data_IF_877879605170
#
_entry.id   IF_877879605170
#
_cell.length_a   1.000
_cell.length_b   1.000
_cell.length_c   1.000
_cell.angle_alpha   90.00
_cell.angle_beta   90.00
_cell.angle_gamma   90.00
#
_symmetry.space_group_name_H-M   'P 1'
#
loop_
_entity.id
_entity.type
_entity.pdbx_description
1 polymer ?
#
# COMPACT_ATOMS: atom_id res chain seq x y z
N UNK A 1 -82.74 24.58 1.08
CA UNK A 1 -82.78 26.12 0.89
C UNK A 1 -81.56 26.69 1.95
N UNK A 2 -81.09 28.30 1.58
CA UNK A 2 -79.81 28.90 1.85
C UNK A 2 -79.25 28.57 3.10
N UNK A 3 -77.85 28.83 2.77
CA UNK A 3 -76.55 29.21 3.02
C UNK A 3 -76.22 29.00 4.37
N UNK A 4 -74.58 29.86 4.77
CA UNK A 4 -74.16 30.35 6.01
C UNK A 4 -73.90 29.29 6.72
N UNK A 5 -72.70 29.19 7.82
CA UNK A 5 -71.61 30.29 8.24
C UNK A 5 -70.28 29.54 8.94
N UNK A 6 -68.73 30.18 8.39
CA UNK A 6 -67.72 29.77 8.91
C UNK A 6 -67.47 29.65 10.41
N UNK A 7 -66.25 28.92 11.01
CA UNK A 7 -65.63 28.97 11.98
C UNK A 7 -64.88 30.01 12.61
N UNK A 8 -64.06 30.36 13.47
CA UNK A 8 -63.47 28.96 14.62
C UNK A 8 -63.25 29.40 16.23
N UNK A 9 -62.64 28.12 17.03
CA UNK A 9 -62.41 28.92 18.33
C UNK A 9 -61.36 28.06 19.14
N UNK A 10 -60.39 28.75 19.56
CA UNK A 10 -59.46 27.83 20.03
C UNK A 10 -59.53 27.71 21.16
N UNK A 11 -58.08 27.04 22.09
CA UNK A 11 -57.37 26.83 23.49
C UNK A 11 -57.25 25.26 23.73
N UNK A 12 -56.56 24.63 23.97
CA UNK A 12 -55.31 23.97 25.64
C UNK A 12 -56.47 23.48 26.52
N UNK A 13 -56.56 22.43 26.64
CA UNK A 13 -56.64 21.10 27.98
C UNK A 13 -55.20 20.70 27.75
N UNK A 14 -54.94 19.84 28.53
CA UNK A 14 -54.93 19.92 30.20
C UNK A 14 -54.33 18.46 30.63
N UNK A 15 -53.53 18.54 31.68
CA UNK A 15 -53.18 17.42 32.39
C UNK A 15 -54.18 16.27 32.47
N UNK A 16 -53.53 14.77 32.53
CA UNK A 16 -53.91 14.04 33.86
C UNK A 16 -52.85 13.21 34.18
N UNK A 17 -52.88 13.13 35.48
CA UNK A 17 -52.09 12.45 36.32
C UNK A 17 -52.25 10.94 36.98
N UNK A 18 -51.71 10.04 36.70
CA UNK A 18 -51.81 8.61 37.37
C UNK A 18 -50.39 8.16 38.21
N UNK A 19 -50.44 7.66 39.97
CA UNK A 19 -50.05 7.25 40.49
C UNK A 19 -50.52 6.44 41.91
N UNK A 20 -50.15 4.97 41.82
CA UNK A 20 -48.32 4.43 41.81
C UNK A 20 -48.78 2.68 42.06
N UNK A 21 -47.58 1.84 41.91
CA UNK A 21 -47.15 1.30 42.52
C UNK A 21 -47.51 -0.53 42.40
N UNK A 22 -46.59 -1.32 42.92
CA UNK A 22 -45.11 -1.52 43.62
C UNK A 22 -44.60 -2.61 42.98
N UNK A 23 -43.31 -2.81 42.57
CA UNK A 23 -42.38 -4.06 43.27
C UNK A 23 -42.56 -5.65 43.00
N UNK A 24 -41.77 -6.71 42.23
CA UNK A 24 -40.63 -7.02 42.46
C UNK A 24 -40.22 -7.49 41.37
N UNK A 25 -38.68 -7.79 40.72
CA UNK A 25 -37.36 -8.54 41.47
C UNK A 25 -36.53 -7.62 40.42
N UNK A 26 -35.07 -8.13 41.18
CA UNK A 26 -33.97 -7.99 40.89
C UNK A 26 -33.19 -9.36 40.07
N UNK A 27 -32.72 -9.18 38.61
CA UNK A 27 -32.06 -10.16 38.28
C UNK A 27 -31.20 -9.36 37.30
N UNK A 28 -29.27 -9.25 37.80
CA UNK A 28 -28.13 -8.37 37.60
C UNK A 28 -27.80 -8.62 36.26
N UNK A 29 -28.01 -7.46 35.43
CA UNK A 29 -27.12 -7.73 34.05
C UNK A 29 -25.35 -6.93 34.35
N UNK A 30 -24.41 -7.85 33.77
CA UNK A 30 -23.19 -7.47 34.28
C UNK A 30 -22.43 -5.97 33.76
N UNK A 31 -22.14 -4.97 34.42
CA UNK A 31 -21.56 -3.83 33.96
C UNK A 31 -20.69 -4.31 32.86
N UNK A 32 -20.29 -3.19 31.78
CA UNK A 32 -19.19 -3.27 31.16
C UNK A 32 -18.18 -2.79 31.86
N UNK A 33 -17.54 -3.35 32.14
CA UNK A 33 -16.16 -2.92 32.45
C UNK A 33 -15.35 -1.86 31.34
N UNK A 34 -15.17 -0.60 31.44
CA UNK A 34 -13.94 0.20 30.69
C UNK A 34 -12.50 0.23 31.45
N UNK A 35 -11.87 0.48 30.37
CA UNK A 35 -10.27 -0.06 30.99
C UNK A 35 -9.73 1.15 31.28
N UNK A 36 -10.02 2.43 31.97
CA UNK A 36 -9.65 3.47 32.48
C UNK A 36 -9.93 4.07 33.78
N UNK A 37 -10.53 3.45 34.66
CA UNK A 37 -10.51 3.59 35.98
C UNK A 37 -9.69 2.69 36.85
N UNK A 38 -8.26 2.51 36.78
CA UNK A 38 -7.43 1.94 37.61
C UNK A 38 -5.97 2.55 37.50
N UNK A 39 -6.10 3.75 37.58
CA UNK A 39 -5.16 5.37 37.61
C UNK A 39 -5.62 6.30 38.37
N UNK A 40 -6.70 6.16 39.06
CA UNK A 40 -7.32 7.13 39.79
C UNK A 40 -7.30 7.18 40.87
N UNK A 41 -6.61 6.13 41.59
CA UNK A 41 -6.47 5.58 42.97
C UNK A 41 -4.90 5.22 43.33
N UNK A 42 -3.99 6.01 42.71
CA UNK A 42 -2.64 6.56 43.15
C UNK A 42 -2.27 7.60 42.68
N UNK A 43 -1.66 8.46 43.25
CA UNK A 43 -0.96 10.15 43.17
C UNK A 43 -1.84 10.69 43.30
N UNK A 44 -2.67 11.32 44.67
CA UNK A 44 -2.98 12.63 44.88
C UNK A 44 -1.95 12.74 46.04
N UNK A 45 -0.83 13.81 45.60
CA UNK A 45 -0.51 14.97 46.38
C UNK A 45 0.60 15.33 45.38
N UNK A 46 0.66 16.93 45.96
CA UNK A 46 1.77 17.89 45.67
C UNK A 46 2.12 18.66 44.33
N UNK A 47 1.52 19.43 43.98
CA UNK A 47 2.12 20.90 43.98
C UNK A 47 2.90 20.99 42.88
N UNK A 48 2.10 21.68 41.67
CA UNK A 48 1.63 22.69 41.56
C UNK A 48 3.08 24.23 41.43
N UNK A 49 3.49 24.62 40.38
CA UNK A 49 4.31 26.04 39.43
C UNK A 49 3.47 26.06 38.07
N UNK A 50 3.25 27.57 38.53
CA UNK A 50 2.95 28.29 37.12
C UNK A 50 3.97 28.47 35.97
N UNK A 51 4.08 28.52 34.74
CA UNK A 51 4.02 29.57 33.87
C UNK A 51 3.54 29.55 32.03
N UNK A 52 2.99 30.61 31.76
CA UNK A 52 2.09 30.63 30.52
C UNK A 52 3.67 30.97 29.66
N UNK A 53 3.04 30.74 28.26
CA UNK A 53 3.93 31.60 27.10
C UNK A 53 3.04 31.34 25.92
N UNK A 54 2.12 32.38 25.34
CA UNK A 54 2.00 31.63 24.28
C UNK A 54 2.37 32.14 22.83
N UNK A 55 2.18 31.36 21.76
CA UNK A 55 2.59 31.35 20.61
C UNK A 55 1.10 30.63 19.75
N UNK A 56 0.93 31.62 18.69
CA UNK A 56 -0.61 31.20 17.74
C UNK A 56 -0.45 30.01 16.83
N UNK A 57 -1.50 30.26 16.61
CA UNK A 57 -2.60 28.93 15.82
C UNK A 57 -1.84 29.13 14.20
N UNK A 58 -2.55 27.90 13.91
CA UNK A 58 -2.81 27.57 12.17
C UNK A 58 -3.74 25.92 12.59
N UNK A 59 -5.07 26.64 12.72
CA UNK A 59 -6.21 25.89 12.66
C UNK A 59 -6.87 25.93 11.44
N UNK A 60 -6.86 24.35 11.32
CA UNK A 60 -7.39 23.55 10.11
C UNK A 60 -8.72 22.67 10.85
N UNK A 61 -9.46 23.24 11.35
CA UNK A 61 -10.57 22.70 11.85
C UNK A 61 -11.72 22.17 10.97
N UNK A 62 -11.56 20.54 10.58
CA UNK A 62 -12.92 20.13 9.63
C UNK A 62 -13.60 18.96 10.38
N UNK A 63 -14.86 19.67 10.80
CA UNK A 63 -15.58 19.06 11.54
C UNK A 63 -16.03 17.73 10.71
N UNK A 64 -15.87 16.57 11.80
CA UNK A 64 -17.08 15.61 11.30
C UNK A 64 -17.05 14.45 12.82
N UNK A 65 -18.25 14.49 13.10
CA UNK A 65 -18.79 13.87 14.34
C UNK A 65 -18.48 12.11 14.04
N UNK A 66 -18.46 11.53 15.29
CA UNK A 66 -18.03 10.52 15.46
C UNK A 66 -16.28 10.21 15.75
N UNK A 67 -16.06 9.96 17.32
CA UNK A 67 -14.68 10.00 17.40
C UNK A 67 -13.75 9.40 16.98
N UNK A 68 -13.21 10.45 16.05
CA UNK A 68 -12.10 9.71 15.67
C UNK A 68 -10.76 10.03 16.45
N UNK A 69 -10.48 8.54 16.71
CA UNK A 69 -8.96 8.63 17.39
C UNK A 69 -7.98 9.24 16.78
N UNK A 70 -7.25 10.41 17.00
CA UNK A 70 -6.80 11.42 16.29
C UNK A 70 -5.35 10.66 15.93
N UNK A 71 -4.56 11.74 14.88
CA UNK A 71 -3.96 10.83 14.00
C UNK A 71 -2.76 10.73 14.71
N UNK A 72 -1.97 9.16 14.74
CA UNK A 72 -0.62 8.82 15.55
C UNK A 72 0.14 9.43 14.82
N UNK A 73 1.06 10.61 15.64
CA UNK A 73 2.06 11.21 15.00
C UNK A 73 3.14 11.34 15.62
N UNK A 74 3.80 9.64 15.64
CA UNK A 74 4.91 9.36 16.41
C UNK A 74 5.33 9.25 17.66
N UNK A 75 4.28 10.07 18.62
CA UNK A 75 4.14 10.64 19.80
C UNK A 75 4.94 9.27 21.23
N UNK A 76 3.92 8.35 20.20
CA UNK A 76 4.54 6.72 21.23
C UNK A 76 5.54 5.73 20.96
N UNK A 77 6.30 6.22 19.98
CA UNK A 77 7.71 5.89 19.83
C UNK A 77 8.56 7.28 20.53
N UNK A 78 8.52 8.47 20.22
CA UNK A 78 9.23 9.41 20.61
C UNK A 78 9.20 9.75 22.62
N UNK A 79 8.34 9.30 22.65
CA UNK A 79 8.06 8.89 24.34
C UNK A 79 9.03 7.40 24.75
N UNK A 80 8.80 6.67 23.97
CA UNK A 80 9.85 5.80 24.48
C UNK A 80 11.54 5.68 24.28
N UNK A 81 11.73 6.60 22.97
CA UNK A 81 13.20 7.23 22.36
C UNK A 81 14.12 7.95 23.33
N UNK A 82 12.83 9.11 23.76
CA UNK A 82 13.36 9.98 25.10
C UNK A 82 13.32 9.67 26.41
N UNK A 83 12.16 8.42 26.71
CA UNK A 83 12.85 7.60 27.94
C UNK A 83 13.66 6.51 28.24
N UNK A 84 14.26 6.49 27.43
CA UNK A 84 15.71 5.30 27.12
C UNK A 84 16.81 6.31 26.82
N UNK A 85 17.20 7.17 26.50
CA UNK A 85 17.90 7.93 25.56
C UNK A 85 18.42 7.36 24.83
N UNK A 86 17.96 6.48 24.16
CA UNK A 86 18.80 5.40 23.08
C UNK A 86 17.23 5.14 22.24
N UNK A 87 17.87 5.27 20.70
CA UNK A 87 16.80 4.68 19.39
C UNK A 87 16.82 3.44 20.05
N UNK A 88 15.37 2.65 19.23
CA UNK A 88 14.99 1.28 19.61
C UNK A 88 15.91 0.68 18.49
N UNK A 89 16.48 -0.75 19.16
CA UNK A 89 16.91 -1.74 17.85
C UNK A 89 16.57 -1.89 16.98
N UNK A 90 16.37 -2.42 16.11
CA UNK A 90 15.67 -2.51 15.23
C UNK A 90 15.89 -4.41 14.26
N UNK A 91 15.99 -5.16 14.60
CA UNK A 91 16.80 -6.51 14.29
C UNK A 91 15.65 -7.11 13.29
N UNK A 92 15.73 -7.52 12.30
CA UNK A 92 15.31 -7.90 11.50
C UNK A 92 15.41 -9.39 10.41
N UNK A 93 15.14 -10.63 11.06
CA UNK A 93 15.62 -11.84 10.13
C UNK A 93 15.88 -11.93 8.87
N UNK A 94 16.73 -12.91 8.34
CA UNK A 94 16.75 -12.62 6.97
C UNK A 94 15.06 -13.18 5.84
N UNK A 95 14.67 -12.82 5.71
CA UNK A 95 13.32 -13.42 4.60
C UNK A 95 12.10 -12.95 5.36
N UNK A 96 12.36 -12.32 6.35
CA UNK A 96 11.20 -11.79 7.48
C UNK A 96 11.21 -9.94 6.98
N UNK A 97 9.22 -9.81 7.00
CA UNK A 97 9.18 -8.94 6.51
C UNK A 97 9.35 -7.79 7.62
N UNK A 98 8.86 -8.15 8.74
CA UNK A 98 9.23 -7.48 10.15
C UNK A 98 9.94 -7.92 11.07
N UNK A 99 10.72 -7.28 12.47
CA UNK A 99 10.88 -7.80 13.37
C UNK A 99 10.15 -8.70 14.18
N UNK A 100 10.75 -9.96 14.78
CA UNK A 100 9.79 -10.64 15.67
C UNK A 100 9.29 -10.14 16.38
N UNK A 101 10.22 -8.99 17.57
CA UNK A 101 9.41 -8.68 18.70
C UNK A 101 8.17 -7.54 18.38
N UNK A 102 7.15 -7.83 19.43
CA UNK A 102 6.14 -7.38 19.19
C UNK A 102 6.08 -5.97 19.06
N UNK A 103 6.67 -5.17 20.43
CA UNK A 103 6.83 -3.78 19.92
C UNK A 103 7.44 -3.48 19.14
N UNK A 104 8.91 -3.50 18.60
CA UNK A 104 9.39 -3.18 17.39
C UNK A 104 8.71 -3.39 16.09
N UNK A 105 8.52 -4.62 15.93
CA UNK A 105 7.05 -4.23 14.83
C UNK A 105 5.90 -3.35 14.83
N UNK A 106 5.22 -3.07 15.56
CA UNK A 106 4.35 -2.41 16.18
C UNK A 106 4.81 -0.96 15.65
N UNK A 107 6.20 -0.62 16.16
CA UNK A 107 6.42 0.78 15.87
C UNK A 107 7.17 1.01 14.83
N UNK A 108 7.98 0.17 14.03
CA UNK A 108 8.04 0.06 13.23
C UNK A 108 7.38 0.21 11.83
N UNK A 109 6.05 -0.50 12.12
CA UNK A 109 5.01 -0.36 11.06
C UNK A 109 4.20 1.11 10.91
N UNK A 110 4.10 1.56 12.67
CA UNK A 110 3.31 3.14 12.90
C UNK A 110 4.21 4.18 12.09
N UNK A 111 5.63 4.17 12.72
CA UNK A 111 6.28 5.22 11.68
C UNK A 111 7.03 4.98 10.45
N UNK A 112 7.28 4.06 10.34
CA UNK A 112 7.46 3.90 8.69
C UNK A 112 6.13 4.02 8.19
N UNK A 113 4.42 4.12 8.28
CA UNK A 113 3.61 4.72 7.88
C UNK A 113 3.19 6.20 7.75
N UNK A 114 3.86 6.57 8.76
CA UNK A 114 3.59 8.21 8.96
C UNK A 114 4.94 8.94 8.13
N UNK A 115 6.33 8.28 7.94
CA UNK A 115 6.92 8.80 7.04
C UNK A 115 6.65 8.50 5.65
N UNK A 116 6.11 7.83 5.29
CA UNK A 116 5.26 7.56 4.24
C UNK A 116 4.40 8.80 3.44
N UNK A 117 3.72 8.95 4.43
CA UNK A 117 2.08 9.59 4.59
C UNK A 117 2.97 11.30 4.36
N UNK A 118 4.11 11.86 4.97
CA UNK A 118 4.64 12.82 5.45
C UNK A 118 5.97 13.49 4.51
N UNK A 119 6.63 12.33 3.85
CA UNK A 119 7.54 12.16 2.96
C UNK A 119 7.72 12.37 1.99
N UNK A 120 7.22 10.46 1.61
CA UNK A 120 7.65 10.07 0.36
C UNK A 120 6.32 10.42 -0.87
N UNK A 121 6.53 10.68 -1.73
CA UNK A 121 5.71 11.19 -2.88
C UNK A 121 4.75 9.74 -3.30
N UNK A 122 3.41 10.42 -3.62
CA UNK A 122 2.43 9.67 -3.57
C UNK A 122 2.62 9.49 -5.80
N UNK A 123 3.29 8.33 -5.79
CA UNK A 123 3.55 7.89 -7.24
C UNK A 123 2.19 6.91 -7.88
N UNK A 124 1.74 6.78 -9.39
CA UNK A 124 0.98 5.87 -9.90
C UNK A 124 1.24 4.57 -9.37
N UNK A 125 2.81 4.45 -9.68
CA UNK A 125 3.07 2.82 -10.15
C UNK A 125 4.16 2.41 -9.61
N UNK A 126 4.43 0.98 -9.23
CA UNK A 126 5.13 0.84 -8.25
C UNK A 126 7.14 0.67 -8.97
N UNK A 127 6.50 0.64 -10.58
CA UNK A 127 7.85 0.90 -11.50
C UNK A 127 8.44 1.85 -11.29
N UNK A 128 7.98 3.28 -10.63
CA UNK A 128 8.58 4.72 -10.78
C UNK A 128 9.17 4.42 -9.45
N UNK A 129 8.90 4.19 -8.33
CA UNK A 129 10.15 3.79 -7.12
C UNK A 129 10.86 3.03 -7.49
N UNK A 130 10.85 2.21 -8.37
CA UNK A 130 11.75 1.12 -8.65
C UNK A 130 12.72 1.67 -9.64
N UNK A 131 12.57 2.98 -10.60
CA UNK A 131 13.37 3.64 -11.02
C UNK A 131 14.05 5.01 -10.83
N UNK A 132 13.31 5.74 -9.68
CA UNK A 132 14.46 6.01 -8.80
C UNK A 132 14.45 5.81 -7.03
N UNK A 133 15.82 5.43 -7.12
CA UNK A 133 16.01 5.13 -5.93
C UNK A 133 16.41 5.86 -4.76
N UNK A 134 16.34 7.26 -5.04
CA UNK A 134 16.02 8.45 -4.33
C UNK A 134 14.99 8.15 -3.17
N UNK A 135 14.12 7.57 -3.68
CA UNK A 135 12.44 7.15 -2.96
C UNK A 135 12.75 6.33 -1.59
N UNK A 136 13.81 5.48 -2.07
CA UNK A 136 13.60 3.99 -1.16
C UNK A 136 14.43 4.89 -0.14
N UNK A 137 16.08 5.28 -0.31
CA UNK A 137 16.88 5.98 0.17
C UNK A 137 16.69 6.71 1.10
N UNK A 138 15.24 7.81 0.68
CA UNK A 138 15.17 8.89 1.87
C UNK A 138 13.80 8.18 2.48
N UNK A 139 13.23 7.52 2.52
CA UNK A 139 12.59 6.69 3.04
C UNK A 139 13.48 5.76 4.26
N UNK A 140 14.57 5.02 3.88
CA UNK A 140 15.45 4.38 4.64
C UNK A 140 16.17 5.16 5.88
N UNK A 141 16.57 6.38 5.24
CA UNK A 141 17.64 7.66 6.17
C UNK A 141 16.45 8.15 7.08
N UNK A 142 15.02 7.80 6.77
CA UNK A 142 14.14 8.81 7.92
C UNK A 142 14.00 7.35 9.04
N UNK A 143 13.88 6.15 8.49
CA UNK A 143 13.56 5.03 9.18
C UNK A 143 14.80 4.81 10.41
N UNK A 144 16.19 4.70 9.77
CA UNK A 144 17.28 4.91 10.28
C UNK A 144 17.54 6.37 11.68
N UNK A 145 16.65 7.66 10.67
CA UNK A 145 16.45 8.83 11.89
C UNK A 145 15.69 8.26 13.42
N UNK A 146 15.28 7.47 13.12
CA UNK A 146 14.05 7.07 14.32
C UNK A 146 13.99 5.23 14.88
N UNK A 147 15.27 5.17 14.05
CA UNK A 147 15.45 3.53 14.69
C UNK A 147 16.89 3.42 14.82
N UNK A 148 17.48 2.31 16.09
CA UNK A 148 18.96 2.25 15.51
C UNK A 148 18.95 0.73 14.78
N UNK A 149 19.43 0.70 13.43
CA UNK A 149 19.36 0.14 12.26
C UNK A 149 20.61 0.17 10.94
N UNK A 150 21.08 -0.83 10.99
CA UNK A 150 21.99 -1.54 9.96
C UNK A 150 21.14 -1.01 8.25
N UNK A 151 21.55 0.10 7.60
CA UNK A 151 20.45 0.51 6.15
C UNK A 151 21.18 -0.48 5.21
N UNK A 152 22.40 -0.74 5.97
CA UNK A 152 23.07 -1.81 4.71
C UNK A 152 22.21 -3.53 4.46
N UNK A 153 22.13 -3.78 5.69
CA UNK A 153 21.60 -5.29 6.05
C UNK A 153 20.14 -5.56 4.99
N UNK A 154 20.57 -6.68 3.93
CA UNK A 154 19.83 -6.92 3.29
C UNK A 154 18.27 -7.17 3.72
N UNK A 155 18.20 -7.95 4.77
CA UNK A 155 17.10 -7.97 5.43
C UNK A 155 16.02 -7.01 5.75
N UNK A 156 16.49 -5.70 6.18
CA UNK A 156 16.12 -4.31 6.52
C UNK A 156 15.65 -3.78 5.39
N UNK A 157 16.64 -3.62 4.14
CA UNK A 157 16.04 -3.24 2.50
C UNK A 157 14.87 -3.99 2.46
N UNK A 158 14.79 -5.39 2.39
CA UNK A 158 13.04 -5.88 2.01
C UNK A 158 12.32 -5.46 2.76
N UNK A 159 12.23 -5.38 4.17
CA UNK A 159 11.33 -5.28 4.66
C UNK A 159 11.03 -3.87 4.52
N UNK A 160 12.38 -2.83 4.79
CA UNK A 160 11.31 -1.00 4.44
C UNK A 160 10.62 -1.29 2.85
N UNK A 161 11.37 -1.82 1.92
CA UNK A 161 11.38 -1.41 0.60
C UNK A 161 9.23 -2.40 0.72
N UNK A 162 8.73 -3.58 1.22
CA UNK A 162 8.03 -4.11 1.62
C UNK A 162 6.79 -3.61 2.01
N UNK A 163 7.12 -2.38 2.96
CA UNK A 163 6.44 -1.67 4.16
C UNK A 163 6.11 -0.88 2.64
N UNK A 164 6.79 0.12 2.37
CA UNK A 164 6.63 1.56 1.44
C UNK A 164 5.93 0.60 0.49
N UNK A 165 6.16 -0.36 -0.25
CA UNK A 165 5.19 -0.85 -1.48
C UNK A 165 3.93 -0.98 -0.22
N UNK A 166 3.77 -1.44 0.39
CA UNK A 166 2.34 -2.04 0.79
C UNK A 166 1.36 -0.60 1.47
N UNK A 167 2.49 0.28 2.41
CA UNK A 167 1.67 2.09 2.62
C UNK A 167 1.65 2.81 1.58
N UNK A 168 2.20 2.77 0.14
CA UNK A 168 1.64 3.81 -0.92
C UNK A 168 0.87 2.62 -1.70
N UNK A 169 0.43 1.10 -1.97
CA UNK A 169 -0.95 1.00 -1.91
C UNK A 169 -2.15 1.33 -0.96
N UNK A 170 -2.05 1.03 0.15
CA UNK A 170 -3.15 1.56 1.13
C UNK A 170 -2.90 3.17 1.13
N UNK A 171 -2.19 3.89 0.94
CA UNK A 171 -1.98 5.59 0.61
C UNK A 171 -3.07 5.81 -0.71
N UNK A 172 -2.86 5.12 -2.15
CA UNK A 172 -3.72 5.24 -3.11
C UNK A 172 -5.03 4.94 -2.67
N UNK A 173 -5.02 3.74 -2.00
CA UNK A 173 -6.80 2.91 -1.49
C UNK A 173 -7.73 3.93 -0.86
N UNK A 174 -7.28 4.83 0.07
CA UNK A 174 -7.25 5.50 1.49
C UNK A 174 -8.28 6.96 0.28
N UNK A 175 -7.13 7.42 -0.84
CA UNK A 175 -7.14 8.61 -1.71
C UNK A 175 -8.19 8.11 -2.77
N UNK A 176 -8.95 6.66 -3.58
CA UNK A 176 -9.23 6.65 -3.93
C UNK A 176 -10.89 6.61 -3.31
N UNK A 177 -10.85 5.80 -2.22
CA UNK A 177 -11.84 5.93 -1.26
C UNK A 177 -12.56 7.55 -0.77
N UNK A 178 -11.70 8.30 -0.65
CA UNK A 178 -12.58 9.83 0.06
C UNK A 178 -12.67 10.52 -1.30
N UNK A 179 -11.79 10.60 -1.85
CA UNK A 179 -11.64 11.78 -3.16
C UNK A 179 -12.21 10.98 -4.75
N UNK A 180 -12.62 10.11 -4.52
CA UNK A 180 -12.99 9.29 -6.31
C UNK A 180 -14.44 8.55 -5.73
N UNK A 181 -14.37 7.40 -5.24
CA UNK A 181 -15.63 6.63 -4.95
C UNK A 181 -16.70 6.98 -4.20
N UNK A 182 -16.59 8.82 -3.44
CA UNK A 182 -17.86 9.10 -3.09
C UNK A 182 -18.71 10.00 -3.74
N UNK A 183 -17.27 10.46 -4.96
CA UNK A 183 -18.17 11.64 -5.97
C UNK A 183 -18.31 10.82 -7.13
N UNK A 184 -19.48 11.78 -8.25
CA UNK A 184 -19.59 11.54 -9.33
C UNK A 184 -18.65 12.46 -10.53
N UNK A 185 -18.25 11.25 -11.09
CA UNK A 185 -16.89 11.91 -12.35
C UNK A 185 -16.85 13.12 -12.32
N UNK A 186 -17.80 13.99 -12.65
CA UNK A 186 -17.84 15.03 -12.67
C UNK A 186 -17.30 16.29 -11.62
N UNK A 187 -17.52 15.58 -10.21
CA UNK A 187 -16.95 16.12 -9.09
C UNK A 187 -15.98 15.86 -8.46
N UNK A 188 -15.12 15.02 -9.26
CA UNK A 188 -13.75 14.41 -8.58
C UNK A 188 -12.50 15.55 -8.91
N UNK A 189 -12.04 15.84 -7.31
CA UNK A 189 -11.13 16.71 -7.38
C UNK A 189 -10.22 17.10 -8.66
N UNK A 190 -9.74 18.43 -9.33
CA UNK A 190 -8.74 18.48 -10.36
C UNK A 190 -7.56 18.51 -9.79
N UNK A 191 -7.19 19.03 -8.33
CA UNK A 191 -6.30 19.09 -7.73
C UNK A 191 -5.75 18.06 -6.59
N UNK A 192 -4.10 18.07 -6.85
CA UNK A 192 -4.07 16.57 -5.96
C UNK A 192 -4.12 17.12 -4.26
N UNK A 193 -5.01 15.96 -3.56
CA UNK A 193 -5.81 16.52 -2.41
C UNK A 193 -4.55 16.00 -1.14
N UNK A 194 -3.25 15.99 -1.58
CA UNK A 194 -2.57 15.69 -0.42
C UNK A 194 -1.24 16.31 -0.76
N UNK A 195 -0.16 17.18 -0.11
CA UNK A 195 0.70 18.19 -0.70
C UNK A 195 1.89 17.07 -0.71
N UNK A 196 1.82 15.93 -0.87
CA UNK A 196 3.02 14.69 -1.14
C UNK A 196 2.50 14.03 -2.66
N UNK A 197 1.66 14.94 -3.61
CA UNK A 197 1.28 14.70 -4.62
C UNK A 197 1.37 16.05 -5.53
N UNK A 198 1.80 15.46 -6.45
CA UNK A 198 2.04 15.86 -7.88
C UNK A 198 0.27 16.17 -8.38
N UNK A 199 -0.09 17.24 -9.12
CA UNK A 199 -1.29 17.21 -9.73
C UNK A 199 -1.09 16.31 -11.03
N UNK A 200 -0.30 16.16 -11.63
CA UNK A 200 -0.36 15.59 -12.75
C UNK A 200 -0.18 13.40 -12.22
N UNK A 201 0.03 13.26 -11.01
CA UNK A 201 0.50 11.90 -10.47
C UNK A 201 -0.92 11.68 -10.16
N UNK A 202 -1.80 12.81 -9.76
CA UNK A 202 -3.47 12.89 -9.18
C UNK A 202 -4.16 12.04 -10.73
N UNK A 203 -3.94 13.27 -11.44
CA UNK A 203 -4.37 13.08 -12.84
C UNK A 203 -4.67 11.42 -13.25
N UNK A 204 -3.48 10.73 -13.42
CA UNK A 204 -3.34 9.66 -13.73
C UNK A 204 -3.84 8.70 -12.86
N UNK A 205 -4.06 8.70 -11.57
CA UNK A 205 -4.30 7.79 -10.73
C UNK A 205 -5.88 8.02 -10.85
N UNK A 206 -6.98 9.11 -11.37
CA UNK A 206 -8.08 8.99 -11.37
C UNK A 206 -8.37 8.51 -13.00
N UNK A 207 -7.67 8.46 -13.70
CA UNK A 207 -7.66 7.96 -14.71
C UNK A 207 -7.59 6.55 -15.07
N UNK A 208 -6.91 5.92 -14.56
CA UNK A 208 -6.45 4.33 -13.98
C UNK A 208 -7.43 3.92 -13.09
N UNK A 209 -8.13 4.81 -12.62
CA UNK A 209 -9.98 4.25 -11.62
C UNK A 209 -10.35 4.44 -12.06
N UNK A 210 -10.72 5.31 -13.68
CA UNK A 210 -11.79 5.11 -14.64
C UNK A 210 -12.17 4.25 -15.39
N UNK A 211 -10.60 3.61 -15.93
CA UNK A 211 -10.57 2.34 -16.87
C UNK A 211 -11.54 1.28 -16.52
N UNK A 212 -12.00 0.70 -17.40
CA UNK A 212 -13.13 -0.51 -17.29
C UNK A 212 -11.99 -1.70 -16.89
N UNK A 213 -10.83 -1.69 -17.47
CA UNK A 213 -9.87 -2.83 -17.44
C UNK A 213 -9.91 -3.32 -15.37
N UNK A 214 -9.61 -1.95 -15.32
CA UNK A 214 -9.14 -1.93 -13.50
C UNK A 214 -10.37 -2.19 -13.16
N UNK A 215 -11.48 -1.31 -13.15
CA UNK A 215 -12.70 -1.45 -12.16
C UNK A 215 -13.20 -3.10 -12.33
N UNK A 216 -13.11 -3.85 -13.48
CA UNK A 216 -13.36 -5.48 -13.74
C UNK A 216 -12.66 -6.02 -12.71
N UNK A 217 -10.94 -5.62 -12.91
CA UNK A 217 -10.19 -6.28 -11.80
C UNK A 217 -10.34 -5.84 -10.51
N UNK A 218 -11.23 -4.62 -9.66
CA UNK A 218 -10.80 -4.49 -8.54
C UNK A 218 -12.32 -5.04 -8.38
N UNK A 219 -13.09 -5.59 -9.27
CA UNK A 219 -14.26 -6.49 -8.80
C UNK A 219 -14.08 -7.78 -8.54
N UNK A 220 -13.37 -8.29 -8.98
CA UNK A 220 -13.13 -9.81 -9.34
C UNK A 220 -11.75 -9.79 -7.97
N UNK A 221 -11.44 -8.91 -7.27
CA UNK A 221 -10.60 -8.73 -6.19
C UNK A 221 -11.48 -8.83 -5.00
N UNK A 222 -12.61 -8.46 -5.03
CA UNK A 222 -13.80 -8.40 -4.16
C UNK A 222 -14.40 -9.39 -3.98
N UNK A 223 -14.79 -10.27 -5.03
CA UNK A 223 -15.17 -11.43 -4.89
C UNK A 223 -14.02 -12.44 -4.16
N UNK A 224 -13.33 -12.33 -4.69
CA UNK A 224 -11.76 -13.30 -4.40
C UNK A 224 -11.93 -13.19 -2.80
N UNK A 225 -12.12 -11.76 -2.30
CA UNK A 225 -11.92 -11.54 -0.71
C UNK A 225 -12.93 -12.07 0.03
N UNK A 226 -14.14 -12.07 -0.78
CA UNK A 226 -15.88 -12.43 -0.09
C UNK A 226 -15.49 -13.63 0.61
N UNK A 227 -14.75 -14.60 -0.56
CA UNK A 227 -14.21 -16.12 -0.80
C UNK A 227 -13.07 -16.37 0.69
N UNK A 228 -12.91 -15.43 1.52
CA UNK A 228 -12.18 -15.88 2.19
C UNK A 228 -12.85 -16.12 3.52
N UNK A 229 -12.44 -18.09 3.78
CA UNK A 229 -13.16 -18.33 4.85
C UNK A 229 -12.48 -18.27 6.23
N UNK A 230 -11.37 -18.41 6.59
CA UNK A 230 -10.59 -18.40 7.97
C UNK A 230 -9.69 -17.06 8.04
N UNK A 231 -10.66 -15.98 8.51
CA UNK A 231 -10.47 -15.12 9.00
C UNK A 231 -9.38 -14.85 10.29
N UNK A 232 -8.26 -14.09 10.29
CA UNK A 232 -7.63 -14.04 11.42
C UNK A 232 -8.16 -13.19 12.45
N UNK A 233 -7.94 -13.18 13.96
CA UNK A 233 -8.69 -12.73 14.96
C UNK A 233 -7.48 -12.61 15.68
N UNK A 234 -6.11 -12.07 15.44
CA UNK A 234 -4.85 -11.89 16.24
C UNK A 234 -4.88 -10.31 16.59
N UNK A 235 -6.01 -9.28 15.96
CA UNK A 235 -5.59 -7.84 16.10
C UNK A 235 -4.84 -7.45 15.03
N UNK A 236 -4.27 -6.91 15.68
CA UNK A 236 -3.11 -5.54 15.06
C UNK A 236 -1.93 -6.17 14.85
N UNK A 237 -1.57 -7.32 16.23
CA UNK A 237 -0.34 -8.16 15.77
C UNK A 237 -0.03 -8.85 14.26
N UNK A 238 0.96 -8.96 14.10
CA UNK A 238 1.42 -10.10 12.57
C UNK A 238 1.08 -11.31 13.39
N UNK A 239 0.98 -12.13 12.46
CA UNK A 239 1.07 -13.81 12.58
C UNK A 239 2.61 -14.38 13.39
N UNK A 240 3.59 -13.86 12.95
CA UNK A 240 5.13 -13.83 13.97
C UNK A 240 5.12 -13.22 15.31
N UNK A 241 4.62 -11.71 15.37
CA UNK A 241 4.34 -11.25 16.34
C UNK A 241 3.76 -11.97 17.21
N UNK A 242 2.19 -12.65 17.04
CA UNK A 242 1.80 -13.30 17.91
C UNK A 242 2.18 -14.54 18.50
N UNK A 243 2.59 -15.23 17.41
CA UNK A 243 3.24 -17.10 17.50
C UNK A 243 4.89 -16.48 18.72
N UNK A 244 5.47 -15.25 18.67
CA UNK A 244 6.23 -14.45 19.54
C UNK A 244 5.64 -14.44 21.07
N UNK A 245 4.61 -13.81 21.11
CA UNK A 245 4.05 -13.40 22.32
C UNK A 245 3.83 -14.40 23.38
N UNK A 246 2.58 -15.16 22.28
CA UNK A 246 1.76 -16.67 22.61
C UNK A 246 3.03 -17.80 22.96
N UNK A 247 3.86 -17.90 22.60
CA UNK A 247 5.66 -18.48 23.09
C UNK A 247 5.66 -17.94 24.47
N UNK A 248 6.23 -16.65 24.18
CA UNK A 248 6.72 -16.05 25.59
C UNK A 248 5.33 -16.27 26.72
N UNK A 249 4.25 -15.60 26.40
CA UNK A 249 3.10 -15.74 27.69
C UNK A 249 2.56 -16.72 28.21
N UNK A 250 2.21 -18.20 26.89
CA UNK A 250 1.73 -19.33 27.34
C UNK A 250 2.08 -20.30 27.66
N UNK A 251 3.19 -20.47 26.41
CA UNK A 251 3.95 -22.12 26.29
C UNK A 251 5.19 -21.83 26.92
N UNK A 252 5.74 -20.56 27.33
CA UNK A 252 7.29 -20.91 27.36
C UNK A 252 8.18 -21.68 26.97
N UNK A 253 8.29 -23.18 27.50
CA UNK A 253 9.58 -24.19 27.69
C UNK A 253 8.86 -25.36 26.60
N UNK A 254 7.22 -25.09 26.44
CA UNK A 254 6.50 -26.02 25.75
C UNK A 254 6.56 -25.57 24.31
N UNK A 255 6.95 -26.25 22.96
CA UNK A 255 6.68 -25.94 21.97
C UNK A 255 5.22 -26.13 21.48
N UNK A 256 4.36 -24.83 21.11
CA UNK A 256 3.16 -25.10 21.01
C UNK A 256 2.93 -25.51 19.46
N UNK A 257 1.63 -26.85 19.63
CA UNK A 257 1.60 -27.73 18.70
C UNK A 257 0.92 -26.79 17.44
N UNK A 258 0.90 -26.71 16.21
CA UNK A 258 0.51 -26.17 15.18
C UNK A 258 -0.76 -25.91 14.68
N UNK A 259 -1.64 -26.89 15.24
CA UNK A 259 -2.76 -26.86 15.35
C UNK A 259 -3.56 -25.96 16.32
N UNK A 260 -2.70 -25.55 17.84
CA UNK A 260 -2.97 -24.52 19.10
C UNK A 260 -2.35 -23.41 18.32
N UNK A 261 -1.69 -22.70 17.41
CA UNK A 261 -1.29 -21.97 16.58
C UNK A 261 -2.41 -21.53 16.00
N UNK A 262 -2.81 -22.24 15.50
CA UNK A 262 -4.04 -22.17 14.39
C UNK A 262 -5.48 -21.97 15.24
N UNK A 263 -5.64 -22.04 16.11
CA UNK A 263 -6.58 -22.28 17.26
C UNK A 263 -6.55 -20.27 17.90
N UNK A 264 -4.99 -20.32 18.16
CA UNK A 264 -4.81 -19.07 18.58
C UNK A 264 -5.19 -17.97 17.70
N UNK A 265 -4.64 -18.41 16.44
CA UNK A 265 -4.55 -17.44 15.57
C UNK A 265 -6.25 -16.31 15.02
N UNK A 266 -6.97 -18.13 14.86
CA UNK A 266 -8.18 -18.03 14.39
C UNK A 266 -9.65 -18.08 15.13
N UNK A 267 -9.48 -18.29 16.43
CA UNK A 267 -10.97 -17.96 17.64
C UNK A 267 -9.89 -17.19 18.24
N UNK A 268 -11.46 -16.23 18.72
CA UNK A 268 -11.30 -15.17 19.69
C UNK A 268 -12.11 -15.28 20.77
N UNK A 269 -11.03 -14.91 21.82
CA UNK A 269 -12.01 -15.67 23.43
C UNK A 269 -13.11 -14.72 23.52
N UNK A 270 -13.31 -13.34 22.70
CA UNK A 270 -14.71 -12.45 22.44
C UNK A 270 -15.41 -12.25 21.37
N UNK A 271 -15.25 -12.88 20.55
CA UNK A 271 -15.57 -13.02 19.49
C UNK A 271 -16.01 -14.24 18.63
N UNK A 272 -15.88 -15.18 19.08
CA UNK A 272 -15.99 -16.41 18.63
C UNK A 272 -14.62 -17.02 17.66
N UNK A 273 -15.03 -17.62 16.75
CA UNK A 273 -14.62 -18.11 14.95
C UNK A 273 -15.39 -18.34 14.59
N UNK A 274 -15.70 -18.21 12.96
CA UNK A 274 -16.09 -18.83 12.02
C UNK A 274 -16.67 -19.82 11.93
N UNK A 275 -17.68 -21.05 10.96
CA UNK A 275 -18.01 -22.12 11.07
C UNK A 275 -16.87 -22.97 10.29
N UNK A 276 -16.59 -22.10 9.06
CA UNK A 276 -15.28 -23.17 8.34
C UNK A 276 -14.32 -23.36 9.09
N UNK A 277 -14.07 -22.63 10.61
CA UNK A 277 -12.71 -22.62 11.13
C UNK A 277 -12.89 -23.80 12.38
N UNK A 278 -13.81 -23.84 12.53
CA UNK A 278 -14.67 -24.98 13.81
C UNK A 278 -14.51 -26.09 12.73
N UNK A 279 -14.91 -26.15 11.63
CA UNK A 279 -14.96 -27.53 11.02
C UNK A 279 -13.42 -27.76 10.34
N UNK A 280 -12.85 -26.97 10.27
CA UNK A 280 -11.60 -27.24 10.09
C UNK A 280 -10.63 -27.53 11.54
N UNK A 281 -10.42 -26.99 12.64
CA UNK A 281 -10.12 -27.31 13.68
C UNK A 281 -10.52 -29.10 13.96
N UNK A 282 -11.68 -28.88 13.93
CA UNK A 282 -12.64 -30.87 14.39
C UNK A 282 -11.70 -31.56 13.18
N UNK A 283 -11.62 -31.32 12.01
CA UNK A 283 -10.74 -32.34 11.20
C UNK A 283 -8.77 -32.07 11.74
N UNK A 284 -8.25 -31.39 11.65
CA UNK A 284 -7.65 -31.41 12.22
C UNK A 284 -7.06 -32.41 13.58
N UNK A 285 -8.20 -32.32 14.60
CA UNK A 285 -8.36 -32.73 15.73
C UNK A 285 -8.56 -34.39 15.45
N UNK A 286 -9.48 -34.50 14.56
CA UNK A 286 -9.44 -36.21 14.11
C UNK A 286 -8.78 -37.17 13.67
N UNK A 287 -7.97 -36.33 12.54
CA UNK A 287 -6.61 -36.62 12.37
C UNK A 287 -5.58 -37.11 13.34
N UNK A 288 -5.00 -36.10 14.45
CA UNK A 288 -4.33 -36.35 15.41
C UNK A 288 -5.04 -37.35 15.80
N UNK A 289 -6.24 -37.77 16.24
CA UNK A 289 -6.75 -38.62 16.99
C UNK A 289 -6.57 -40.15 16.54
N UNK A 290 -6.50 -40.31 15.35
CA UNK A 290 -6.66 -41.55 14.11
C UNK A 290 -5.37 -41.93 14.25
N UNK A 291 -4.15 -40.93 13.63
CA UNK A 291 -2.49 -41.32 13.62
C UNK A 291 -2.59 -41.95 15.20
N UNK A 292 -3.00 -41.06 16.25
CA UNK A 292 -2.71 -41.86 17.69
C UNK A 292 -3.06 -43.02 17.95
N UNK A 293 -4.05 -43.47 17.62
CA UNK A 293 -4.75 -44.74 17.56
C UNK A 293 -3.81 -45.78 16.88
N UNK A 294 -3.74 -45.38 15.62
CA UNK A 294 -3.08 -46.69 15.13
C UNK A 294 -1.73 -46.77 15.18
N UNK A 295 -1.44 -46.27 16.79
CA UNK A 295 0.22 -46.25 17.40
C UNK A 295 1.52 -46.36 16.22
N UNK A 296 1.49 -44.87 15.06
CA UNK A 296 2.10 -45.14 14.24
C UNK A 296 1.94 -43.48 13.49
N UNK A 297 2.81 -42.42 14.28
CA UNK A 297 2.63 -41.16 13.40
C UNK A 297 3.34 -40.79 12.67
N UNK A 298 2.28 -40.55 11.56
CA UNK A 298 3.00 -40.98 9.85
C UNK A 298 2.92 -39.18 9.23
N UNK A 299 2.10 -38.58 10.26
CA UNK A 299 1.70 -37.29 9.72
C UNK A 299 2.51 -36.06 10.16
N UNK A 300 3.27 -35.25 10.05
CA UNK A 300 3.55 -34.26 10.83
C UNK A 300 2.69 -33.28 11.22
N UNK A 301 2.06 -32.33 11.98
CA UNK A 301 0.82 -30.68 12.14
C UNK A 301 1.10 -30.22 11.19
N UNK A 302 2.35 -30.16 10.22
CA UNK A 302 2.33 -29.02 9.08
C UNK A 302 1.15 -30.06 7.82
N UNK A 303 1.53 -31.31 8.00
CA UNK A 303 0.73 -31.63 6.81
C UNK A 303 -0.53 -32.07 7.05
N UNK A 304 -0.92 -32.23 8.10
CA UNK A 304 -2.19 -32.32 8.91
C UNK A 304 -3.13 -30.98 8.42
N UNK A 305 -2.71 -29.69 8.64
CA UNK A 305 -2.99 -28.71 8.35
C UNK A 305 -3.23 -28.11 6.70
N UNK A 306 -2.07 -29.15 5.90
CA UNK A 306 -1.95 -28.64 4.36
C UNK A 306 -3.11 -29.59 4.34
N UNK A 307 -3.51 -31.22 4.41
CA UNK A 307 -5.06 -31.82 4.40
C UNK A 307 -5.77 -31.04 4.27
N UNK A 308 -6.24 -30.57 5.37
CA UNK A 308 -7.68 -29.83 5.93
C UNK A 308 -7.81 -29.09 5.36
N UNK A 309 -6.64 -28.00 4.97
CA UNK A 309 -6.39 -26.23 4.49
C UNK A 309 -5.87 -26.37 3.20
N UNK A 310 -5.58 -26.97 1.81
CA UNK A 310 -5.26 -27.23 0.53
C UNK A 310 -4.77 -25.78 0.40
N UNK A 311 -5.76 -24.75 0.50
CA UNK A 311 -5.17 -23.93 -0.15
C UNK A 311 -4.66 -22.58 0.41
N UNK A 312 -4.25 -22.97 2.26
CA UNK A 312 -3.93 -22.10 3.00
C UNK A 312 -2.75 -21.31 2.51
N UNK A 313 -2.17 -20.25 3.29
CA UNK A 313 -1.04 -19.74 3.42
C UNK A 313 -0.61 -19.22 4.96
N UNK A 314 -0.90 -20.44 5.77
CA UNK A 314 -0.99 -19.89 7.08
C UNK A 314 0.27 -20.62 7.50
N UNK A 315 0.43 -21.42 7.19
CA UNK A 315 2.07 -21.76 7.23
C UNK A 315 3.19 -21.36 7.06
N UNK A 316 3.31 -20.54 5.57
CA UNK A 316 4.04 -19.29 5.45
C UNK A 316 4.01 -18.02 5.68
N UNK A 317 2.79 -17.95 6.28
CA UNK A 317 2.73 -16.47 6.92
C UNK A 317 3.01 -16.66 8.70
N UNK A 318 3.31 -17.83 9.52
CA UNK A 318 3.66 -17.92 10.05
C UNK A 318 5.25 -18.13 10.21
N UNK A 319 5.84 -18.14 9.12
CA UNK A 319 7.09 -18.75 9.04
C UNK A 319 8.13 -20.15 8.70
N UNK A 320 7.06 -21.03 8.38
CA UNK A 320 7.13 -22.46 8.13
C UNK A 320 6.85 -22.83 6.41
N UNK A 321 8.37 -22.91 6.25
CA UNK A 321 8.06 -23.74 4.51
C UNK A 321 8.20 -25.00 4.67
N UNK A 322 7.35 -25.61 4.46
CA UNK A 322 7.19 -27.22 3.97
C UNK A 322 8.44 -27.45 2.65
N UNK A 323 9.26 -27.97 2.83
CA UNK A 323 10.23 -28.75 1.91
C UNK A 323 9.18 -29.62 1.49
N UNK A 324 8.77 -29.26 -0.31
CA UNK A 324 8.61 -30.61 -1.42
C UNK A 324 7.24 -29.39 -2.12
N UNK A 325 5.98 -28.60 -1.35
CA UNK A 325 4.58 -28.02 -1.69
C UNK A 325 5.42 -26.94 -2.76
N UNK A 326 5.84 -27.08 -4.00
CA UNK A 326 5.65 -26.16 -4.72
C UNK A 326 3.85 -25.50 -4.77
N UNK A 327 3.59 -24.15 -4.67
CA UNK A 327 2.58 -23.51 -5.16
C UNK A 327 1.86 -23.93 -6.03
N UNK A 328 0.65 -24.36 -6.54
CA UNK A 328 0.04 -24.39 -7.34
C UNK A 328 0.10 -23.62 -9.16
N UNK A 329 1.44 -23.68 -9.33
CA UNK A 329 1.31 -24.25 -10.74
C UNK A 329 1.54 -25.73 -10.90
N UNK A 330 0.51 -26.57 -11.69
CA UNK A 330 1.09 -27.92 -12.33
C UNK A 330 2.88 -27.12 -12.70
N UNK A 331 3.54 -28.45 -12.65
CA UNK A 331 4.54 -28.81 -13.73
C UNK A 331 4.68 -27.98 -15.22
N UNK A 332 2.81 -28.84 -15.64
CA UNK A 332 2.62 -27.81 -16.75
C UNK A 332 2.57 -26.71 -16.88
N UNK A 333 1.97 -26.35 -15.92
CA UNK A 333 1.69 -24.45 -15.89
C UNK A 333 3.08 -23.98 -15.70
N UNK A 334 4.14 -24.37 -14.95
CA UNK A 334 5.08 -24.08 -14.86
C UNK A 334 5.93 -24.12 -16.35
N UNK A 335 5.80 -25.51 -16.94
CA UNK A 335 6.53 -25.36 -18.44
C UNK A 335 5.59 -24.47 -19.40
N UNK A 336 4.99 -24.30 -19.06
CA UNK A 336 3.62 -23.71 -19.90
C UNK A 336 4.16 -21.80 -19.72
N UNK A 337 4.43 -21.60 -18.46
CA UNK A 337 4.71 -20.34 -18.09
C UNK A 337 6.56 -20.35 -18.58
N UNK A 338 7.26 -20.84 -18.48
CA UNK A 338 8.60 -20.67 -19.43
C UNK A 338 8.68 -21.14 -20.80
N UNK A 339 8.04 -22.24 -21.48
CA UNK A 339 8.21 -21.71 -22.99
C UNK A 339 7.08 -20.20 -23.49
N UNK A 340 6.64 -19.88 -22.38
CA UNK A 340 5.95 -18.58 -22.84
C UNK A 340 6.83 -17.59 -23.08
N UNK A 341 7.59 -17.75 -21.50
CA UNK A 341 8.70 -16.44 -21.77
C UNK A 341 9.77 -16.45 -22.55
N UNK A 342 9.86 -17.71 -22.86
CA UNK A 342 11.26 -18.15 -24.36
C UNK A 342 10.31 -17.80 -25.41
N UNK A 343 8.97 -17.64 -25.58
CA UNK A 343 8.75 -17.21 -26.91
C UNK A 343 8.42 -15.44 -26.35
N UNK A 344 8.53 -15.05 -25.63
CA UNK A 344 8.71 -13.97 -25.35
C UNK A 344 9.89 -12.81 -25.45
N UNK A 345 10.74 -13.76 -24.82
CA UNK A 345 12.75 -13.58 -25.18
C UNK A 345 13.11 -13.67 -27.15
N UNK A 346 12.54 -14.34 -27.46
CA UNK A 346 12.71 -14.93 -28.81
C UNK A 346 11.62 -13.61 -29.40
N UNK A 347 10.59 -12.81 -29.58
CA UNK A 347 9.88 -11.80 -29.98
C UNK A 347 10.62 -10.86 -29.74
N UNK A 348 11.03 -10.37 -27.93
CA UNK A 348 12.03 -9.32 -28.07
C UNK A 348 13.56 -9.17 -28.70
N UNK A 349 14.17 -10.16 -28.75
CA UNK A 349 15.44 -10.59 -29.50
C UNK A 349 15.02 -10.36 -30.93
N UNK A 350 13.79 -10.49 -31.88
CA UNK A 350 13.77 -10.53 -33.02
C UNK A 350 13.00 -8.77 -33.20
N UNK A 351 12.29 -8.22 -32.00
CA UNK A 351 12.16 -6.99 -32.29
C UNK A 351 13.23 -5.66 -31.71
N UNK A 352 14.60 -6.12 -30.94
CA UNK A 352 15.42 -5.21 -31.04
C UNK A 352 16.10 -5.59 -32.46
N UNK A 353 16.79 -6.20 -32.99
CA UNK A 353 17.50 -7.04 -34.40
C UNK A 353 16.65 -6.17 -35.17
N UNK A 354 15.11 -5.65 -35.37
CA UNK A 354 14.20 -5.34 -36.03
C UNK A 354 14.80 -3.47 -35.78
N UNK A 355 14.70 -2.89 -34.84
CA UNK A 355 15.52 -1.59 -34.34
C UNK A 355 16.69 -1.26 -34.38
N UNK A 356 17.32 -2.21 -34.52
CA UNK A 356 18.96 -2.10 -34.91
C UNK A 356 18.99 -2.24 -36.31
N UNK A 357 18.47 -2.76 -37.29
CA UNK A 357 18.30 -2.69 -38.79
C UNK A 357 17.95 -1.43 -39.24
N UNK A 358 16.38 -0.92 -38.27
CA UNK A 358 15.94 0.55 -38.67
C UNK A 358 16.59 1.73 -38.24
N UNK A 359 17.71 1.37 -37.16
CA UNK A 359 18.64 2.26 -37.04
C UNK A 359 20.09 2.65 -37.83
N UNK A 360 20.63 1.55 -38.80
CA UNK A 360 21.32 1.14 -39.15
C UNK A 360 21.27 2.10 -40.89
N UNK A 361 19.36 1.84 -40.89
CA UNK A 361 18.54 2.22 -42.42
C UNK A 361 18.69 3.68 -42.14
N UNK A 362 17.85 4.25 -40.75
CA UNK A 362 18.18 5.43 -40.30
C UNK A 362 19.59 6.23 -40.52
N UNK A 363 20.56 5.79 -39.83
CA UNK A 363 22.31 6.44 -40.06
C UNK A 363 22.40 6.46 -41.91
N UNK A 364 22.46 4.99 -42.31
CA UNK A 364 22.57 5.19 -43.92
C UNK A 364 21.69 6.49 -44.17
N UNK A 365 20.87 6.78 -44.12
CA UNK A 365 19.59 8.02 -44.81
C UNK A 365 20.28 8.94 -44.58
N UNK A 366 20.60 9.43 -43.19
CA UNK A 366 21.55 10.46 -43.29
C UNK A 366 22.48 10.49 -43.72
N UNK A 367 23.78 9.99 -43.80
CA UNK A 367 24.75 10.54 -44.08
C UNK A 367 24.23 10.91 -46.47
N UNK A 368 23.02 9.73 -46.52
CA UNK A 368 23.18 10.24 -47.78
C UNK A 368 22.22 11.50 -47.95
N UNK A 369 21.36 12.01 -46.79
CA UNK A 369 21.16 13.31 -46.94
C UNK A 369 22.00 13.88 -46.80
N UNK A 370 23.41 14.32 -45.69
CA UNK A 370 24.01 15.29 -46.04
C UNK A 370 25.11 14.91 -47.35
N UNK A 371 25.46 14.07 -47.98
CA UNK A 371 26.42 14.06 -49.29
C UNK A 371 25.73 15.09 -50.34
N UNK A 372 23.76 14.32 -50.10
CA UNK A 372 23.18 15.50 -51.02
C UNK A 372 23.18 16.79 -50.66
N UNK A 373 22.76 16.90 -49.73
CA UNK A 373 22.87 18.86 -49.72
C UNK A 373 24.82 19.02 -49.67
N UNK A 374 25.37 18.71 -49.53
CA UNK A 374 27.24 18.78 -49.73
C UNK A 374 27.34 19.05 -51.17
N UNK A 375 26.73 17.99 -51.92
CA UNK A 375 26.53 18.21 -53.75
C UNK A 375 25.61 19.55 -54.24
N UNK A 376 24.62 19.70 -53.39
CA UNK A 376 23.58 21.03 -54.11
C UNK A 376 24.71 22.29 -53.60
N UNK A 377 25.39 22.69 -52.31
CA UNK A 377 26.19 23.10 -51.96
C UNK A 377 26.83 24.00 -53.18
N UNK A 378 27.54 22.81 -53.40
CA UNK A 378 28.55 22.63 -54.65
C UNK A 378 28.17 23.20 -55.77
N UNK A 379 27.05 22.51 -55.82
CA UNK A 379 26.76 23.25 -57.38
C UNK A 379 25.91 24.36 -57.45
N UNK A 380 25.49 24.90 -55.85
CA UNK A 380 25.09 26.31 -56.08
C UNK A 380 26.32 27.63 -56.19
N UNK A 381 27.21 27.01 -55.72
CA UNK A 381 28.83 27.56 -55.65
C UNK A 381 28.92 27.88 -57.11
N UNK A 382 29.09 26.70 -57.77
CA UNK A 382 29.43 26.62 -58.95
C UNK A 382 28.70 27.01 -60.36
N UNK A 383 27.19 27.23 -59.86
CA UNK A 383 26.58 28.37 -60.13
C UNK A 383 26.58 29.91 -60.35
N UNK A 384 26.88 30.35 -59.12
CA UNK A 384 27.31 31.59 -58.60
C UNK A 384 28.56 31.85 -59.47
N UNK A 385 29.84 31.15 -59.30
CA UNK A 385 31.48 31.48 -59.93
C UNK A 385 30.78 31.44 -61.69
N UNK A 386 29.58 30.81 -62.27
CA UNK A 386 29.24 30.63 -63.55
C UNK A 386 28.81 32.13 -63.86
N UNK A 387 27.52 32.64 -63.19
CA UNK A 387 26.91 33.70 -63.07
C UNK A 387 27.80 34.81 -63.14
N UNK A 388 28.61 34.69 -62.03
CA UNK A 388 30.04 36.22 -62.00
C UNK A 388 30.74 36.33 -64.01
N UNK A 389 31.39 35.20 -64.01
CA UNK A 389 32.19 35.09 -65.10
C UNK A 389 31.41 35.61 -66.56
N UNK A 390 29.70 35.11 -66.63
CA UNK A 390 29.11 35.51 -67.43
C UNK A 390 28.85 37.02 -67.02
N UNK A 391 28.73 38.04 -65.90
CA UNK A 391 28.41 39.10 -65.96
C UNK A 391 29.58 40.03 -66.34
N UNK A 392 31.16 39.71 -66.02
CA UNK A 392 32.56 39.95 -66.36
C UNK A 392 32.73 39.81 -67.65
N UNK A 393 32.36 38.90 -68.35
CA UNK A 393 32.14 39.00 -70.42
C UNK A 393 31.38 39.69 -70.93
N UNK A 394 30.50 40.02 -69.93
CA UNK A 394 29.20 40.65 -70.55
C UNK A 394 29.87 42.63 -70.85
N UNK A 395 30.31 42.76 -69.20
CA UNK A 395 30.97 44.23 -69.14
C UNK A 395 32.38 44.03 -70.29
N UNK A 396 33.03 43.18 -70.20
CA UNK A 396 34.29 43.25 -70.96
C UNK A 396 33.47 43.68 -72.59
N UNK A 397 32.90 42.96 -72.97
CA UNK A 397 32.36 42.97 -74.57
C UNK A 397 30.91 44.24 -74.35
N UNK A 398 30.75 44.93 -73.43
CA UNK A 398 30.31 46.48 -73.55
C UNK A 398 31.39 47.24 -73.50
N UNK A 399 32.51 47.23 -72.93
CA UNK A 399 33.55 48.47 -72.86
C UNK A 399 34.52 47.69 -74.30
N UNK A 400 34.39 46.98 -75.16
CA UNK A 400 35.10 46.87 -76.37
C UNK A 400 33.91 47.57 -77.32
N UNK A 401 32.84 47.77 -77.06
CA UNK A 401 32.17 48.21 -78.24
C UNK A 401 31.85 49.42 -77.98
N UNK A 402 31.94 49.97 -76.86
CA UNK A 402 32.29 51.43 -76.17
C UNK A 402 33.36 52.10 -76.94
N UNK A 403 34.65 51.17 -77.09
CA UNK A 403 35.80 51.95 -77.68
C UNK A 403 35.86 51.70 -79.37
N UNK A 404 34.99 50.66 -79.93
CA UNK A 404 34.77 51.02 -81.40
C UNK A 404 34.15 52.71 -81.86
N UNK A 405 32.98 52.86 -80.95
CA UNK A 405 32.08 53.91 -81.53
C UNK A 405 32.79 55.55 -80.77
N UNK A 406 33.89 55.46 -80.69
CA UNK A 406 35.12 56.77 -80.56
C UNK A 406 36.06 56.95 -81.84
#
# INVERSE_FOLDING_TARGET
MQLTTASPATMKGGSSKRVQAPIEQELQQPVRRTRQKTRELSLTEAEATSNQEEDAESDINVSNEGKLLGVSMGKGLDKMTKGLCVKIPLHISDGKRRPEAPIQAAKFASEGGIILRQHIPVLPHWKHYKKDEKHLENYMGKVAGAFAVDIKEKAVIEACTDLLKGGQRQLRYRLKKEYFDKYPANQVPTKAPVPNMLDEDWHALVAMWSEPKHKEKCEKNKANREQVQCMQKTGSRSFIAHYHAVKMEKYKDVEPTLVDLFKDCHISSTKGCTEPVKNAVAAMEAIIADDEADGNATKTPAEVVVEVLPKTTFLRNIGIQLKGKKTNASEDDAAAAAARVEELEGQLESSNQLVQDMKEQMERMAKQMEESEAARLKQAADMENLKKASVDTMNLIKGLVQLNQQ
#
